data_IF_580145144528
#
_entry.id   IF_580145144528
#
_cell.length_a   1.000
_cell.length_b   1.000
_cell.length_c   1.000
_cell.angle_alpha   90.00
_cell.angle_beta   90.00
_cell.angle_gamma   90.00
#
_symmetry.space_group_name_H-M   'P 1'
#
loop_
_entity.id
_entity.type
_entity.pdbx_description
1 polymer ?
#
# COMPACT_ATOMS: atom_id res chain seq x y z
N UNK A 1 31.17 11.53 18.19
CA UNK A 1 29.87 12.23 17.94
C UNK A 1 29.98 11.77 16.31
N UNK A 2 31.10 11.93 15.74
CA UNK A 2 31.24 11.59 14.45
C UNK A 2 31.17 10.22 13.56
N UNK A 3 31.55 9.17 14.75
CA UNK A 3 31.84 7.82 14.33
C UNK A 3 30.38 7.12 14.74
N UNK A 4 29.96 7.46 15.11
CA UNK A 4 28.43 6.89 15.52
C UNK A 4 27.63 6.84 14.22
N UNK A 5 27.52 8.43 13.95
CA UNK A 5 26.47 8.53 12.78
C UNK A 5 26.75 8.02 11.50
N UNK A 6 28.09 7.46 10.93
CA UNK A 6 28.37 6.60 9.81
C UNK A 6 28.19 5.11 10.23
N UNK A 7 27.00 4.40 10.68
CA UNK A 7 27.36 3.30 11.23
C UNK A 7 25.75 2.90 11.33
N UNK A 8 25.03 3.82 11.62
CA UNK A 8 22.79 4.39 11.60
C UNK A 8 22.84 4.43 10.27
N UNK A 9 23.10 3.87 8.67
CA UNK A 9 22.97 4.32 7.88
C UNK A 9 22.88 2.88 6.41
N UNK A 10 21.98 2.31 7.28
CA UNK A 10 21.59 0.94 6.01
C UNK A 10 20.05 0.67 6.25
N UNK A 11 19.99 0.81 5.55
CA UNK A 11 17.64 -0.05 5.27
C UNK A 11 16.94 0.53 6.14
N UNK A 12 16.03 1.21 5.29
CA UNK A 12 14.30 0.63 5.33
C UNK A 12 13.83 1.40 4.07
N UNK A 13 13.43 0.44 3.19
CA UNK A 13 12.67 0.78 2.26
C UNK A 13 11.11 -0.12 3.04
N UNK A 14 10.61 0.78 3.66
CA UNK A 14 9.22 -0.02 3.94
C UNK A 14 8.11 -0.05 2.34
N UNK A 15 8.45 -1.24 1.60
CA UNK A 15 7.59 -1.84 0.81
C UNK A 15 7.38 -3.17 1.59
N UNK A 16 6.10 -3.24 2.27
CA UNK A 16 5.80 -4.55 2.36
C UNK A 16 5.99 -5.74 1.42
N UNK A 17 7.27 -6.29 1.20
CA UNK A 17 7.74 -7.13 0.87
C UNK A 17 9.35 -7.40 0.71
N UNK A 18 9.12 -7.08 1.62
CA UNK A 18 11.04 -7.75 2.42
C UNK A 18 10.92 -9.34 2.44
N UNK A 19 10.68 -10.29 1.79
CA UNK A 19 10.73 -11.41 2.22
C UNK A 19 11.87 -12.31 1.61
N UNK A 20 13.06 -11.35 1.72
CA UNK A 20 14.67 -11.96 1.53
C UNK A 20 15.70 -11.22 1.66
N UNK A 21 16.02 -10.44 2.64
CA UNK A 21 17.25 -9.79 3.05
C UNK A 21 16.89 -10.42 4.98
N UNK A 22 18.45 -10.55 5.40
CA UNK A 22 18.56 -10.64 6.38
C UNK A 22 17.97 -9.20 7.01
N UNK A 23 17.11 -8.92 8.32
CA UNK A 23 16.66 -7.66 9.09
C UNK A 23 18.44 -7.58 9.46
N UNK A 24 18.35 -6.14 8.83
CA UNK A 24 19.50 -5.28 9.60
C UNK A 24 18.77 -4.33 10.75
N UNK A 25 19.52 -4.72 11.91
CA UNK A 25 18.62 -4.04 13.28
C UNK A 25 17.96 -2.34 12.60
N UNK A 26 16.91 -2.26 12.64
CA UNK A 26 16.69 -0.94 12.73
C UNK A 26 17.59 0.18 13.49
N UNK A 27 17.30 1.42 13.25
CA UNK A 27 17.89 2.24 14.30
C UNK A 27 17.28 2.83 15.58
N UNK A 28 16.30 2.12 15.73
CA UNK A 28 15.21 2.49 17.28
C UNK A 28 16.17 1.19 17.72
N UNK A 29 15.98 -0.03 17.03
CA UNK A 29 16.50 -1.62 17.86
C UNK A 29 18.12 -1.77 18.41
N UNK A 30 18.81 -0.68 17.05
CA UNK A 30 20.21 -0.45 18.02
C UNK A 30 20.22 0.49 19.00
N UNK A 31 19.15 1.97 18.98
CA UNK A 31 19.23 2.32 20.05
C UNK A 31 18.58 1.96 21.46
N UNK A 32 17.56 1.03 21.16
CA UNK A 32 17.14 0.78 22.90
C UNK A 32 17.68 -0.66 23.10
N UNK A 33 18.90 -1.08 22.38
CA UNK A 33 19.51 -2.50 22.42
C UNK A 33 18.68 -3.40 22.64
N UNK A 34 17.39 -4.12 21.71
CA UNK A 34 16.78 -4.49 21.68
C UNK A 34 17.51 -5.80 21.36
N UNK A 35 16.88 -7.15 21.61
CA UNK A 35 18.01 -8.70 21.04
C UNK A 35 17.74 -8.58 19.52
N UNK A 36 17.94 -9.52 19.02
CA UNK A 36 18.41 -10.02 17.69
C UNK A 36 16.75 -10.63 17.39
N UNK A 37 15.82 -10.98 18.37
CA UNK A 37 14.45 -11.46 18.27
C UNK A 37 13.77 -10.70 18.63
N UNK A 38 14.11 -9.80 18.44
CA UNK A 38 12.39 -8.06 18.46
C UNK A 38 13.23 -7.12 18.20
N UNK A 39 11.86 -7.41 17.02
CA UNK A 39 12.23 -6.24 15.81
C UNK A 39 11.40 -5.00 16.19
N UNK A 40 11.81 -3.86 16.39
CA UNK A 40 10.72 -2.31 16.69
C UNK A 40 10.85 -1.67 15.85
N UNK A 41 9.94 -1.34 15.10
CA UNK A 41 9.34 0.18 13.90
C UNK A 41 8.52 1.05 14.36
N UNK A 42 9.05 2.47 13.98
CA UNK A 42 7.96 3.44 13.76
C UNK A 42 7.75 3.90 12.65
N UNK A 43 6.69 4.30 11.94
CA UNK A 43 7.19 4.72 10.47
C UNK A 43 5.77 6.35 10.96
N UNK A 44 6.07 7.35 10.47
CA UNK A 44 5.64 8.10 10.47
C UNK A 44 5.22 8.79 8.76
N UNK A 45 4.20 9.22 8.61
CA UNK A 45 3.74 9.74 7.53
C UNK A 45 3.38 11.08 7.80
N UNK A 46 3.16 12.30 6.60
CA UNK A 46 2.47 13.50 7.03
C UNK A 46 2.12 14.37 5.41
N UNK A 47 1.17 14.66 5.43
CA UNK A 47 0.61 14.91 4.06
C UNK A 47 -0.07 16.54 4.35
N UNK A 48 0.26 17.20 4.15
CA UNK A 48 -0.35 19.05 3.97
C UNK A 48 -0.65 18.70 2.23
N UNK A 49 -1.65 19.04 2.27
CA UNK A 49 -2.03 19.26 0.86
C UNK A 49 -3.05 20.07 0.73
N UNK A 50 -3.63 21.00 -0.28
CA UNK A 50 -4.93 21.18 -1.00
C UNK A 50 -4.51 21.54 -2.12
N UNK A 51 -6.23 22.29 -2.63
CA UNK A 51 -6.49 22.91 -3.92
C UNK A 51 -5.48 24.17 -4.32
N UNK A 52 -5.54 23.78 -5.35
CA UNK A 52 -4.39 24.99 -6.23
C UNK A 52 -5.46 25.94 -7.09
N UNK A 53 -6.80 25.12 -7.89
CA UNK A 53 -7.64 25.63 -8.77
C UNK A 53 -8.74 24.15 -8.95
N UNK A 54 -9.50 25.24 -9.49
CA UNK A 54 -11.01 24.13 -9.85
C UNK A 54 -11.60 23.19 -8.44
N UNK A 55 -12.47 22.36 -8.70
CA UNK A 55 -12.99 21.66 -7.45
C UNK A 55 -13.89 22.18 -7.29
N UNK A 56 -14.88 22.16 -6.25
CA UNK A 56 -15.97 22.53 -5.31
C UNK A 56 -15.45 23.49 -4.08
N UNK A 57 -14.26 23.31 -3.37
CA UNK A 57 -13.82 24.42 -2.88
C UNK A 57 -12.10 25.11 -3.26
N UNK A 58 -11.59 25.47 -4.38
CA UNK A 58 -10.36 25.54 -4.71
C UNK A 58 -9.26 26.24 -3.42
N UNK A 59 -9.86 26.21 -2.27
CA UNK A 59 -9.16 27.33 -1.52
C UNK A 59 -8.73 25.85 -0.43
N UNK A 60 -9.60 25.15 -0.64
CA UNK A 60 -9.55 23.64 0.63
C UNK A 60 -8.07 23.38 0.83
N UNK A 61 -7.56 23.00 1.89
CA UNK A 61 -6.53 22.85 2.43
C UNK A 61 -6.61 21.86 3.73
N UNK A 62 -6.00 20.58 4.00
CA UNK A 62 -6.11 19.95 4.96
C UNK A 62 -4.84 19.41 5.18
N UNK A 63 -4.17 18.76 6.81
CA UNK A 63 -3.13 18.41 7.18
C UNK A 63 -3.31 16.61 7.76
N UNK A 64 -3.16 15.67 6.91
CA UNK A 64 -3.14 14.49 7.74
C UNK A 64 -2.11 13.84 8.14
N UNK A 65 -2.02 13.00 9.43
CA UNK A 65 -1.16 12.31 9.48
C UNK A 65 -0.96 10.55 10.32
N UNK A 66 -0.21 10.19 9.83
CA UNK A 66 -0.26 8.51 10.68
C UNK A 66 1.02 8.20 11.28
N UNK A 67 0.77 7.36 11.83
CA UNK A 67 1.83 6.70 13.38
C UNK A 67 2.14 5.79 13.12
N UNK A 68 2.66 4.45 12.62
CA UNK A 68 2.68 2.80 12.56
C UNK A 68 3.78 2.35 13.74
N UNK A 69 3.20 2.22 14.46
CA UNK A 69 4.34 1.45 15.54
C UNK A 69 4.09 0.35 15.09
N UNK A 70 5.11 -1.02 15.26
CA UNK A 70 5.43 -2.14 14.91
C UNK A 70 6.18 -2.83 15.81
N UNK A 71 6.17 -4.06 15.90
CA UNK A 71 6.63 -4.52 16.98
C UNK A 71 6.76 -7.00 16.38
N UNK A 72 7.64 -6.88 16.16
CA UNK A 72 7.66 -8.14 15.84
C UNK A 72 8.85 -9.15 16.69
N UNK A 73 8.37 -10.23 16.86
CA UNK A 73 9.07 -10.93 18.15
C UNK A 73 9.28 -12.75 17.55
N UNK A 74 9.99 -13.08 17.23
CA UNK A 74 10.64 -14.40 16.71
C UNK A 74 11.65 -14.74 16.37
N UNK A 75 12.33 -15.93 16.07
CA UNK A 75 13.60 -17.01 16.73
C UNK A 75 14.16 -16.09 14.83
N UNK A 76 13.45 -16.25 14.25
CA UNK A 76 14.22 -16.04 12.27
C UNK A 76 14.70 -14.57 11.96
N UNK A 77 14.25 -13.65 13.10
CA UNK A 77 14.87 -12.55 12.93
C UNK A 77 16.47 -12.33 12.88
N UNK A 78 17.11 -11.33 11.95
CA UNK A 78 18.52 -10.93 12.16
C UNK A 78 19.31 -12.51 11.92
N UNK A 79 18.92 -13.56 11.32
CA UNK A 79 19.55 -14.89 10.72
C UNK A 79 19.54 -15.09 9.68
N UNK A 80 20.63 -15.68 8.83
CA UNK A 80 20.59 -16.58 7.72
C UNK A 80 19.56 -17.66 8.29
N UNK A 81 18.38 -17.46 7.47
CA UNK A 81 17.22 -18.45 7.73
C UNK A 81 17.70 -19.48 6.84
N UNK A 82 18.58 -19.67 6.20
CA UNK A 82 19.17 -20.96 4.96
C UNK A 82 19.00 -22.40 5.39
N UNK A 83 17.87 -22.21 6.68
CA UNK A 83 17.48 -23.67 7.32
C UNK A 83 16.03 -23.66 7.77
N UNK A 84 14.76 -23.54 6.75
CA UNK A 84 13.46 -23.47 6.93
C UNK A 84 13.32 -24.86 7.63
N UNK A 85 13.56 -25.61 7.89
CA UNK A 85 13.25 -27.16 9.16
C UNK A 85 13.28 -26.96 10.28
N UNK A 86 14.07 -25.49 10.78
CA UNK A 86 14.00 -25.11 12.29
C UNK A 86 12.56 -24.41 12.15
N UNK A 87 12.46 -24.37 14.23
CA UNK A 87 11.45 -23.58 14.65
C UNK A 87 11.20 -22.63 14.72
N UNK A 88 12.60 -21.85 13.86
CA UNK A 88 13.15 -20.16 14.10
C UNK A 88 12.86 -19.32 13.09
N UNK A 89 11.78 -20.01 12.27
CA UNK A 89 10.62 -19.35 11.57
C UNK A 89 9.39 -18.62 12.17
N UNK A 90 9.06 -18.61 12.86
CA UNK A 90 7.87 -18.46 13.49
C UNK A 90 8.13 -16.82 14.43
N UNK A 91 7.13 -15.80 14.02
CA UNK A 91 7.03 -14.69 14.65
C UNK A 91 5.77 -13.95 14.96
N UNK A 92 5.56 -13.61 15.89
CA UNK A 92 4.61 -13.08 16.61
C UNK A 92 4.45 -11.48 15.91
N UNK A 93 3.32 -10.68 15.34
CA UNK A 93 3.41 -9.37 14.91
C UNK A 93 2.21 -9.32 15.63
N UNK A 94 2.96 -7.34 15.92
CA UNK A 94 2.28 -6.68 16.89
C UNK A 94 2.25 -5.20 15.74
N UNK A 95 0.83 -4.29 15.47
CA UNK A 95 0.61 -3.29 14.79
C UNK A 95 -0.52 -2.53 15.56
N UNK A 96 0.05 -1.55 15.94
CA UNK A 96 -0.67 -0.21 16.02
C UNK A 96 -0.85 1.16 15.09
N UNK A 97 -1.87 2.09 14.63
CA UNK A 97 -1.62 2.88 14.03
C UNK A 97 -2.15 3.72 14.37
N UNK A 98 -1.61 5.32 14.81
CA UNK A 98 -2.28 6.29 14.97
C UNK A 98 -2.52 7.18 13.78
N UNK A 99 -3.82 7.89 13.58
CA UNK A 99 -4.24 8.74 12.48
C UNK A 99 -5.29 10.01 13.41
N UNK A 100 -4.35 10.94 12.70
CA UNK A 100 -4.64 12.49 13.07
C UNK A 100 -4.78 13.07 12.10
N UNK A 101 -5.44 14.43 12.04
CA UNK A 101 -5.90 15.49 11.14
C UNK A 101 -7.41 15.79 10.81
N UNK A 102 -7.43 16.28 10.07
CA UNK A 102 -8.42 16.75 9.05
C UNK A 102 -8.25 16.02 7.56
N UNK A 103 -9.24 14.82 7.42
CA UNK A 103 -9.95 14.11 6.86
C UNK A 103 -10.34 14.60 5.43
N UNK A 104 -10.90 15.83 5.50
CA UNK A 104 -12.30 16.24 4.70
C UNK A 104 -11.48 16.49 3.45
N UNK A 105 -10.43 16.89 2.76
CA UNK A 105 -10.07 17.25 1.88
C UNK A 105 -10.63 16.51 0.40
N UNK A 106 -11.03 15.63 0.47
CA UNK A 106 -11.76 15.08 -1.01
C UNK A 106 -13.30 15.70 -0.59
N UNK A 107 -13.75 16.00 0.53
CA UNK A 107 -15.44 16.25 0.78
C UNK A 107 -15.20 17.50 0.18
N UNK A 108 -14.23 18.75 0.45
CA UNK A 108 -14.14 20.02 0.14
C UNK A 108 -13.96 20.31 -1.20
N UNK A 109 -13.38 19.18 -1.92
CA UNK A 109 -12.92 19.49 -3.49
C UNK A 109 -13.87 18.43 -4.36
N UNK A 110 -14.80 17.84 -3.74
CA UNK A 110 -16.54 17.54 -4.34
C UNK A 110 -15.83 16.24 -5.25
N UNK A 111 -14.60 15.29 -4.30
CA UNK A 111 -14.35 14.41 -4.92
C UNK A 111 -14.58 12.76 -4.01
N UNK A 112 -15.14 12.09 -5.02
CA UNK A 112 -14.94 10.59 -4.15
C UNK A 112 -14.01 10.21 -3.67
N UNK A 113 -12.99 10.16 -4.39
CA UNK A 113 -12.07 9.68 -3.84
C UNK A 113 -10.43 10.60 -3.55
N UNK A 114 -10.17 10.54 -1.92
CA UNK A 114 -8.94 11.23 -1.11
C UNK A 114 -7.97 11.63 -2.30
N UNK A 115 -7.62 12.78 -2.58
CA UNK A 115 -6.07 12.56 -2.61
C UNK A 115 -5.11 12.21 -1.97
N UNK A 116 -5.30 12.08 -1.07
CA UNK A 116 -4.02 11.59 0.06
C UNK A 116 -4.34 10.20 0.66
N UNK A 117 -2.76 9.25 0.66
CA UNK A 117 -3.12 8.17 1.16
C UNK A 117 -3.49 7.64 2.13
N UNK A 118 -2.85 8.42 3.42
CA UNK A 118 -2.64 8.15 5.01
C UNK A 118 -4.05 8.31 5.52
N UNK A 119 -5.39 8.98 5.02
CA UNK A 119 -6.54 9.48 5.03
C UNK A 119 -7.55 8.16 5.92
N UNK A 120 -7.08 8.21 7.12
CA UNK A 120 -8.02 6.68 8.15
C UNK A 120 -9.16 7.60 8.95
N UNK A 121 -9.69 6.90 9.31
CA UNK A 121 -10.47 7.51 10.49
C UNK A 121 -9.88 7.87 11.89
N UNK A 122 -9.97 9.26 11.73
CA UNK A 122 -8.93 9.99 12.92
C UNK A 122 -9.04 9.16 14.33
N UNK A 123 -8.04 8.26 14.65
CA UNK A 123 -8.46 7.13 16.09
C UNK A 123 -6.76 6.65 16.27
N UNK A 124 -6.74 5.71 16.96
CA UNK A 124 -5.88 4.42 17.38
C UNK A 124 -6.49 3.33 17.04
N UNK A 125 -5.69 2.56 16.72
CA UNK A 125 -6.17 1.26 15.68
C UNK A 125 -5.14 -0.05 16.08
N UNK A 126 -5.68 -1.00 16.34
CA UNK A 126 -4.83 -2.46 15.99
C UNK A 126 -4.79 -2.58 14.95
N UNK A 127 -3.67 -2.87 14.08
CA UNK A 127 -3.81 -2.87 12.46
C UNK A 127 -3.13 -4.22 12.00
N UNK A 128 -2.49 -4.72 13.11
CA UNK A 128 -2.21 -6.29 13.22
C UNK A 128 -2.02 -6.60 14.75
N UNK A 129 -2.29 -8.17 14.38
CA UNK A 129 -2.45 -9.06 15.76
C UNK A 129 -2.39 -10.42 15.43
N UNK A 130 -0.97 -10.92 14.98
CA UNK A 130 -0.83 -12.11 14.07
C UNK A 130 0.10 -13.11 14.75
N UNK A 131 0.08 -14.43 14.21
CA UNK A 131 1.18 -15.29 14.40
C UNK A 131 1.55 -15.25 12.73
N UNK A 132 3.36 -15.57 12.45
CA UNK A 132 3.46 -15.11 11.32
C UNK A 132 4.29 -16.94 11.16
N UNK A 133 3.91 -17.36 10.04
CA UNK A 133 5.05 -18.89 9.83
C UNK A 133 6.47 -17.94 8.38
N UNK A 134 7.05 -17.38 8.66
CA UNK A 134 8.19 -16.70 7.19
C UNK A 134 8.19 -17.55 6.24
N UNK A 135 8.42 -17.82 5.22
CA UNK A 135 9.05 -18.71 4.15
C UNK A 135 10.45 -18.88 4.25
N UNK A 136 11.20 -18.17 4.46
CA UNK A 136 12.93 -18.02 4.89
C UNK A 136 13.30 -18.90 3.48
N UNK A 137 14.11 -19.85 3.50
CA UNK A 137 14.16 -20.77 1.80
C UNK A 137 12.77 -22.01 1.67
N UNK A 138 12.08 -21.97 2.79
CA UNK A 138 10.52 -22.47 2.66
C UNK A 138 10.11 -22.66 1.17
N UNK A 139 9.02 -23.55 1.11
CA UNK A 139 8.36 -23.43 -0.14
C UNK A 139 6.66 -22.64 0.55
N UNK A 140 6.70 -22.50 2.03
CA UNK A 140 5.55 -22.28 2.10
C UNK A 140 5.52 -21.32 3.01
N UNK A 141 4.56 -20.11 3.22
CA UNK A 141 4.57 -19.02 4.61
C UNK A 141 2.51 -19.28 4.87
N UNK A 142 2.87 -19.24 5.94
CA UNK A 142 1.38 -19.12 6.68
C UNK A 142 1.17 -17.85 7.75
N UNK A 143 -0.19 -16.71 7.99
CA UNK A 143 -0.45 -16.26 8.81
C UNK A 143 -1.71 -16.24 9.14
N UNK A 144 -1.81 -16.25 10.92
CA UNK A 144 -2.94 -16.20 11.41
C UNK A 144 -3.00 -15.32 12.15
N UNK A 145 -4.86 -14.34 12.22
CA UNK A 145 -4.68 -13.47 13.89
C UNK A 145 -5.69 -12.39 13.18
N UNK A 146 -5.47 -11.02 13.54
CA UNK A 146 -6.10 -10.12 13.30
C UNK A 146 -5.11 -9.34 12.06
N UNK A 147 -5.84 -9.30 10.32
CA UNK A 147 -5.15 -8.66 9.49
C UNK A 147 -5.90 -7.75 8.48
N UNK A 148 -5.14 -7.15 8.10
CA UNK A 148 -5.64 -6.21 6.97
C UNK A 148 -5.37 -6.81 5.51
N UNK A 149 -6.32 -6.92 4.77
CA UNK A 149 -5.88 -7.85 3.48
C UNK A 149 -4.73 -6.89 2.69
N UNK A 150 -4.66 -5.73 3.00
CA UNK A 150 -3.67 -5.41 1.76
C UNK A 150 -2.67 -5.55 1.42
N UNK A 151 -1.15 -6.13 2.85
CA UNK A 151 -0.03 -6.20 3.22
C UNK A 151 0.08 -7.49 2.09
N UNK A 152 -0.51 -8.41 2.21
CA UNK A 152 -0.85 -9.93 1.73
C UNK A 152 -1.46 -9.89 0.13
N UNK A 153 -2.35 -8.88 0.04
CA UNK A 153 -3.02 -8.84 -1.54
C UNK A 153 -2.87 -7.94 -2.10
N UNK A 154 -3.68 -7.87 -3.10
CA UNK A 154 -3.94 -6.59 -4.11
C UNK A 154 -3.28 -5.50 -3.99
N UNK A 155 -1.62 -5.70 -3.38
CA UNK A 155 -0.96 -4.49 -4.00
C UNK A 155 0.09 -4.54 -4.83
N UNK A 156 0.72 -3.86 -5.37
CA UNK A 156 2.16 -3.78 -5.81
C UNK A 156 2.93 -2.91 -5.90
N UNK A 157 4.21 -3.20 -5.32
CA UNK A 157 5.13 -2.37 -5.25
C UNK A 157 5.77 -1.01 -5.69
N UNK A 158 4.91 -0.75 -7.20
CA UNK A 158 5.19 -0.14 -8.28
C UNK A 158 3.80 1.22 -7.46
N UNK A 159 2.74 0.28 -6.91
CA UNK A 159 1.94 1.99 -6.18
C UNK A 159 2.26 2.46 -5.11
N UNK A 160 3.51 1.61 -4.14
CA UNK A 160 3.54 2.74 -3.14
C UNK A 160 4.56 3.80 -3.46
N UNK A 161 4.56 4.48 -4.42
CA UNK A 161 5.71 5.72 -5.28
C UNK A 161 4.76 6.86 -5.77
N UNK A 162 2.96 6.23 -4.47
CA UNK A 162 2.36 7.20 -5.11
C UNK A 162 1.31 7.89 -3.89
N UNK A 163 0.98 9.04 -4.04
CA UNK A 163 0.03 9.42 -2.72
C UNK A 163 -1.37 9.66 -3.04
N UNK A 164 -2.05 9.92 -4.03
CA UNK A 164 -3.61 9.39 -4.11
C UNK A 164 -3.80 8.34 -3.69
N UNK A 165 -4.65 8.00 -3.01
CA UNK A 165 -5.32 6.91 -2.35
C UNK A 165 -6.11 6.13 -3.44
N UNK A 166 -6.26 6.20 -4.93
CA UNK A 166 -6.15 5.47 -6.23
C UNK A 166 -5.34 5.11 -6.71
N UNK A 167 -4.11 5.61 -6.47
CA UNK A 167 -2.70 5.26 -6.82
C UNK A 167 -1.91 4.51 -6.29
N UNK A 168 -1.87 4.70 -4.75
CA UNK A 168 -0.95 4.22 -3.87
C UNK A 168 -1.36 2.93 -3.00
N UNK A 169 -2.52 2.88 -3.59
CA UNK A 169 -3.66 1.58 -2.39
C UNK A 169 -3.76 0.57 -3.45
N UNK A 170 -4.15 -0.63 -3.01
CA UNK A 170 -4.54 -2.18 -3.29
C UNK A 170 -5.54 -1.46 -4.22
N UNK A 171 -5.40 -2.54 -4.94
CA UNK A 171 -6.50 -2.57 -6.76
C UNK A 171 -7.96 -1.79 -6.14
N UNK A 172 -8.22 -0.62 -6.55
CA UNK A 172 -9.48 -0.38 -6.06
C UNK A 172 -10.06 -0.23 -4.51
N UNK A 173 -10.02 0.48 -3.76
CA UNK A 173 -9.95 0.85 -2.03
C UNK A 173 -12.05 1.30 -2.00
N UNK A 174 -12.52 0.80 -3.23
CA UNK A 174 -14.27 1.26 -3.00
C UNK A 174 -14.91 -0.44 -2.72
N UNK A 175 -13.62 -1.30 -2.48
CA UNK A 175 -14.79 -2.67 -2.52
C UNK A 175 -15.50 -2.88 -1.28
N UNK A 176 -16.82 -2.89 -0.71
CA UNK A 176 -17.44 -2.94 0.25
C UNK A 176 -17.38 -4.38 0.85
N UNK A 177 -16.44 -4.21 2.45
CA UNK A 177 -16.50 -5.55 3.35
C UNK A 177 -15.04 -5.64 3.18
N UNK A 178 -14.02 -5.20 2.59
CA UNK A 178 -12.70 -5.62 2.19
C UNK A 178 -12.38 -4.93 3.61
N UNK A 179 -11.71 -5.80 4.48
CA UNK A 179 -10.28 -5.06 5.55
C UNK A 179 -9.66 -4.31 5.28
N UNK A 180 -9.31 -3.76 4.49
CA UNK A 180 -8.27 -2.68 4.10
C UNK A 180 -7.86 -1.78 5.49
N UNK A 181 -6.35 -1.51 5.22
CA UNK A 181 -6.06 -0.77 6.73
C UNK A 181 -6.86 0.93 6.76
N UNK A 182 -6.78 0.98 8.08
CA UNK A 182 -6.79 0.61 8.96
C UNK A 182 -7.95 -0.79 9.86
N UNK A 183 -8.86 -1.11 9.07
CA UNK A 183 -9.73 -2.04 9.24
C UNK A 183 -9.03 -3.39 9.21
N UNK A 184 -9.34 -4.30 10.05
CA UNK A 184 -8.60 -5.43 10.50
C UNK A 184 -9.54 -6.31 10.31
N UNK A 185 -9.52 -7.81 10.00
CA UNK A 185 -10.33 -8.87 10.26
C UNK A 185 -9.63 -10.02 10.65
N UNK A 186 -10.23 -11.26 11.73
CA UNK A 186 -9.63 -12.44 12.24
C UNK A 186 -9.63 -13.32 10.22
N UNK A 187 -8.52 -13.58 10.47
CA UNK A 187 -8.17 -14.61 8.88
C UNK A 187 -6.85 -15.11 9.08
N UNK A 188 -6.90 -16.04 8.07
CA UNK A 188 -5.78 -16.72 7.76
C UNK A 188 -4.95 -16.64 6.47
N UNK A 189 -3.97 -16.32 6.00
CA UNK A 189 -3.16 -16.51 4.58
C UNK A 189 -1.94 -18.04 4.47
N UNK A 190 -2.10 -17.99 3.41
CA UNK A 190 -1.23 -19.45 3.03
C UNK A 190 -0.37 -18.75 1.59
N UNK A 191 0.61 -19.10 1.75
CA UNK A 191 1.44 -19.49 0.40
C UNK A 191 2.35 -20.33 -0.18
N UNK A 192 2.27 -20.96 -1.14
CA UNK A 192 3.47 -21.69 -1.82
C UNK A 192 4.39 -21.03 -3.02
N UNK A 193 5.46 -21.05 -2.23
CA UNK A 193 6.37 -20.22 -3.31
C UNK A 193 7.53 -21.52 -4.23
N UNK A 194 7.95 -20.90 -5.09
CA UNK A 194 8.47 -21.30 -6.58
C UNK A 194 9.21 -20.71 -6.90
N UNK A 195 10.67 -20.83 -7.00
CA UNK A 195 11.61 -19.77 -8.12
C UNK A 195 11.35 -19.59 -9.35
N UNK A 196 10.41 -21.25 -10.21
CA UNK A 196 10.28 -20.87 -11.29
C UNK A 196 8.40 -20.43 -11.45
N UNK A 197 8.30 -21.10 -10.75
CA UNK A 197 6.40 -20.52 -11.00
C UNK A 197 5.99 -19.70 -10.43
N UNK A 198 6.11 -18.96 -9.61
CA UNK A 198 6.06 -17.60 -8.18
C UNK A 198 5.60 -18.45 -7.13
N UNK A 199 4.66 -17.49 -6.62
CA UNK A 199 4.01 -17.61 -5.36
C UNK A 199 2.27 -17.60 -5.88
N UNK A 200 2.01 -18.67 -5.00
CA UNK A 200 0.59 -18.76 -4.78
C UNK A 200 -0.15 -18.47 -4.07
N UNK A 201 -0.93 -17.73 -3.50
CA UNK A 201 -1.11 -17.20 -2.07
C UNK A 201 -3.05 -17.43 -2.33
N UNK A 202 -3.32 -17.61 -0.48
CA UNK A 202 -4.89 -17.63 -0.53
C UNK A 202 -4.85 -17.14 0.84
N UNK A 203 -5.76 -16.28 1.06
CA UNK A 203 -6.56 -15.30 2.15
C UNK A 203 -8.07 -16.12 2.37
N UNK A 204 -8.19 -16.09 3.59
CA UNK A 204 -9.64 -16.07 3.96
C UNK A 204 -9.62 -14.77 5.36
N UNK A 205 -10.62 -13.99 5.21
CA UNK A 205 -10.56 -12.94 6.57
C UNK A 205 -12.59 -13.22 6.79
N UNK A 206 -12.91 -13.30 8.19
CA UNK A 206 -13.91 -13.19 8.58
C UNK A 206 -14.93 -11.82 8.85
N UNK A 207 -15.88 -11.10 8.37
CA UNK A 207 -15.60 -9.76 8.78
C UNK A 207 -16.57 -9.81 10.21
N UNK A 208 -16.73 -8.88 10.97
CA UNK A 208 -17.17 -8.93 12.24
C UNK A 208 -17.17 -7.20 12.53
N UNK A 209 -18.61 -6.42 12.35
CA UNK A 209 -18.00 -5.42 12.94
C UNK A 209 -17.70 -5.19 14.11
N UNK A 210 -18.35 -6.42 15.29
CA UNK A 210 -17.43 -6.07 16.90
C UNK A 210 -16.25 -6.25 16.91
N UNK A 211 -15.68 -6.71 16.10
CA UNK A 211 -14.09 -7.24 16.27
C UNK A 211 -13.36 -5.50 15.29
N UNK A 212 -14.54 -5.06 14.90
CA UNK A 212 -13.58 -4.09 13.88
C UNK A 212 -13.57 -2.93 14.48
N UNK A 213 -14.66 -2.57 15.80
CA UNK A 213 -14.79 -1.78 17.01
C UNK A 213 -13.99 -2.19 18.01
N UNK A 214 -13.76 -2.97 18.22
CA UNK A 214 -12.97 -3.75 19.37
C UNK A 214 -11.53 -3.01 19.01
N UNK A 215 -11.14 -3.35 17.32
CA UNK A 215 -9.81 -3.13 16.86
C UNK A 215 -9.55 -1.33 16.96
N UNK A 216 -10.61 -0.48 16.99
CA UNK A 216 -10.68 0.51 16.85
C UNK A 216 -9.73 1.53 18.27
N UNK A 217 -9.88 0.84 19.29
CA UNK A 217 -9.57 1.47 20.81
C UNK A 217 -10.14 2.64 20.96
N UNK A 218 -11.56 2.69 20.84
CA UNK A 218 -12.29 3.69 21.22
C UNK A 218 -12.66 4.75 20.47
N UNK A 219 -12.59 4.11 19.06
CA UNK A 219 -13.44 5.38 17.89
C UNK A 219 -14.49 4.63 17.51
N UNK A 220 -15.26 4.69 16.93
CA UNK A 220 -16.57 4.69 16.68
C UNK A 220 -16.30 4.51 15.13
N UNK A 221 -16.07 3.82 14.58
CA UNK A 221 -15.29 3.54 12.96
C UNK A 221 -16.48 3.91 12.03
N UNK A 222 -17.14 4.32 12.30
CA UNK A 222 -18.68 4.83 12.23
C UNK A 222 -18.98 3.64 10.59
N UNK A 223 -18.13 2.85 10.75
CA UNK A 223 -18.52 2.02 9.82
C UNK A 223 -19.81 1.17 9.41
N UNK A 224 -20.74 0.83 8.76
CA UNK A 224 -21.79 0.03 8.86
C UNK A 224 -22.01 -1.46 9.26
N UNK A 225 -22.77 -1.94 10.01
CA UNK A 225 -22.50 -3.36 10.80
C UNK A 225 -22.21 -4.03 9.34
N UNK A 226 -21.09 -4.99 9.74
CA UNK A 226 -20.86 -5.78 8.25
C UNK A 226 -20.43 -6.87 8.43
N UNK A 227 -20.83 -7.89 8.13
CA UNK A 227 -20.80 -9.43 8.22
C UNK A 227 -20.52 -10.36 7.24
N UNK A 228 -19.84 -11.05 7.25
CA UNK A 228 -19.55 -12.28 6.14
C UNK A 228 -18.02 -12.75 6.40
N UNK A 229 -17.77 -13.07 4.88
CA UNK A 229 -16.04 -13.00 4.82
C UNK A 229 -16.13 -13.14 3.55
N UNK A 230 -14.53 -12.75 2.93
CA UNK A 230 -13.55 -12.17 1.80
C UNK A 230 -12.38 -13.13 1.61
N UNK A 231 -12.64 -14.03 0.96
CA UNK A 231 -11.67 -15.11 0.27
C UNK A 231 -10.60 -14.73 -1.01
N UNK A 232 -9.54 -14.64 -0.68
CA UNK A 232 -8.75 -14.06 -2.35
C UNK A 232 -7.69 -15.08 -2.64
N UNK A 233 -7.43 -15.58 -3.90
CA UNK A 233 -6.22 -16.35 -4.60
C UNK A 233 -5.78 -15.32 -5.02
N UNK A 234 -4.44 -14.97 -5.46
CA UNK A 234 -3.57 -14.18 -5.70
C UNK A 234 -2.03 -14.86 -6.17
N UNK A 235 -1.44 -15.04 -7.61
CA UNK A 235 -0.71 -15.49 -8.28
C UNK A 235 0.48 -14.55 -8.29
N UNK A 236 1.46 -14.66 -8.04
CA UNK A 236 2.73 -13.50 -8.32
C UNK A 236 4.21 -14.01 -8.79
N UNK A 237 4.39 -13.50 -9.97
CA UNK A 237 5.66 -13.99 -10.56
C UNK A 237 6.88 -12.69 -10.51
N UNK A 238 7.94 -13.19 -10.58
CA UNK A 238 8.84 -12.06 -11.13
C UNK A 238 9.48 -12.82 -12.19
N UNK A 239 8.84 -12.48 -13.60
CA UNK A 239 9.33 -13.15 -14.45
C UNK A 239 10.88 -13.05 -15.09
N UNK A 240 11.28 -12.16 -14.48
CA UNK A 240 12.72 -11.84 -14.81
C UNK A 240 14.32 -12.20 -13.44
N UNK A 241 13.46 -13.42 -12.42
CA UNK A 241 14.12 -13.31 -11.09
C UNK A 241 15.38 -14.17 -11.57
N UNK A 242 15.64 -14.79 -13.14
CA UNK A 242 16.77 -15.03 -13.18
C UNK A 242 17.96 -14.42 -13.61
N UNK A 243 17.21 -13.13 -13.74
CA UNK A 243 18.71 -11.98 -14.17
C UNK A 243 19.31 -11.27 -13.63
N UNK A 244 20.21 -11.87 -12.43
CA UNK A 244 20.57 -11.62 -11.57
C UNK A 244 21.31 -9.75 -11.81
N UNK A 245 21.86 -9.52 -13.15
CA UNK A 245 21.81 -8.13 -13.26
C UNK A 245 21.11 -7.10 -13.54
N UNK A 246 19.66 -7.42 -13.21
CA UNK A 246 18.51 -6.60 -13.15
C UNK A 246 18.10 -6.11 -11.12
N UNK A 247 19.20 -7.06 -10.55
CA UNK A 247 18.56 -7.06 -9.05
C UNK A 247 20.26 -6.50 -8.43
N UNK A 248 21.68 -6.33 -9.21
CA UNK A 248 22.71 -5.41 -8.52
C UNK A 248 22.60 -4.47 -8.08
N UNK A 249 23.43 -3.76 -7.60
CA UNK A 249 23.23 -2.15 -7.39
C UNK A 249 23.51 -1.79 -8.58
N UNK A 250 23.08 -0.15 -9.24
CA UNK A 250 23.55 0.27 -10.32
C UNK A 250 24.92 1.62 -9.71
N UNK A 251 25.36 1.72 -10.54
CA UNK A 251 26.82 2.72 -10.15
C UNK A 251 26.00 4.02 -11.01
N UNK A 252 25.83 4.82 -9.94
CA UNK A 252 25.85 6.45 -10.55
C UNK A 252 26.93 7.10 -11.48
N UNK A 253 26.79 8.09 -12.13
CA UNK A 253 26.98 8.72 -12.93
C UNK A 253 28.57 9.05 -12.55
N UNK A 254 28.71 9.38 -11.09
CA UNK A 254 29.77 9.53 -10.36
C UNK A 254 30.60 8.83 -9.39
N UNK A 255 30.35 7.10 -10.30
CA UNK A 255 30.89 5.85 -9.35
C UNK A 255 30.41 5.92 -7.69
N UNK A 256 29.49 6.01 -7.66
CA UNK A 256 28.73 5.56 -6.91
C UNK A 256 27.96 4.58 -6.43
N UNK A 257 28.26 3.68 -5.78
CA UNK A 257 27.31 2.46 -6.17
C UNK A 257 25.88 2.73 -5.67
N UNK A 258 24.96 2.24 -6.10
CA UNK A 258 23.43 2.89 -5.36
C UNK A 258 22.63 1.32 -5.77
N UNK A 259 22.29 1.42 -4.65
CA UNK A 259 20.91 0.38 -4.55
C UNK A 259 19.92 0.30 -5.17
N UNK A 260 19.54 -0.81 -6.05
CA UNK A 260 18.15 -0.42 -6.72
C UNK A 260 17.09 -0.30 -6.01
N UNK A 261 16.23 0.68 -6.40
CA UNK A 261 15.03 0.97 -5.14
C UNK A 261 13.64 1.25 -5.77
N UNK A 262 14.16 1.01 -7.35
CA UNK A 262 12.92 0.93 -8.38
C UNK A 262 12.33 -0.56 -7.93
N UNK A 263 10.86 -1.14 -7.69
CA UNK A 263 9.96 -2.06 -7.69
C UNK A 263 11.13 -3.23 -9.05
N UNK A 264 11.19 -5.04 -8.75
CA UNK A 264 11.31 -5.54 -9.23
C UNK A 264 9.90 -6.01 -10.20
N UNK A 265 10.58 -6.68 -11.37
CA UNK A 265 9.74 -6.94 -12.70
C UNK A 265 8.58 -7.81 -11.82
N UNK A 266 7.25 -7.63 -11.87
CA UNK A 266 6.20 -8.40 -11.24
C UNK A 266 5.16 -8.54 -12.39
N UNK A 267 4.50 -9.98 -12.48
CA UNK A 267 3.25 -10.23 -13.25
C UNK A 267 2.78 -10.37 -11.47
N UNK A 268 1.25 -9.95 -11.76
CA UNK A 268 0.36 -9.96 -10.36
C UNK A 268 -1.52 -10.56 -11.10
N UNK A 269 -1.78 -11.79 -10.81
CA UNK A 269 -2.91 -11.96 -11.53
C UNK A 269 -3.67 -12.67 -9.90
N UNK A 270 -5.55 -12.41 -9.83
CA UNK A 270 -6.08 -12.44 -8.75
C UNK A 270 -7.73 -12.47 -8.70
N UNK A 271 -8.06 -13.23 -7.77
CA UNK A 271 -9.48 -12.84 -7.92
C UNK A 271 -9.91 -12.67 -6.28
N UNK A 272 -10.91 -12.44 -5.95
CA UNK A 272 -11.72 -12.54 -4.58
C UNK A 272 -12.66 -12.57 -4.79
N UNK A 273 -13.61 -13.43 -3.66
CA UNK A 273 -15.11 -13.28 -3.27
C UNK A 273 -15.54 -12.72 -1.86
N UNK A 274 -16.37 -11.69 -2.36
CA UNK A 274 -17.05 -11.57 -0.67
C UNK A 274 -18.32 -11.73 -1.25
N UNK A 275 -19.06 -12.31 0.29
CA UNK A 275 -20.51 -12.44 0.85
C UNK A 275 -20.57 -11.23 1.95
N UNK A 276 -19.96 -10.49 1.85
CA UNK A 276 -20.46 -9.23 2.86
C UNK A 276 -21.59 -8.83 2.45
N UNK A 277 -22.87 -8.34 3.41
CA UNK A 277 -23.80 -7.18 3.86
C UNK A 277 -22.88 -6.00 3.56
N UNK A 278 -23.08 -4.98 3.15
CA UNK A 278 -23.46 -4.04 3.47
C UNK A 278 -24.48 -3.02 2.75
N UNK A 279 -24.78 -2.50 4.15
CA UNK A 279 -25.95 -1.08 4.24
C UNK A 279 -25.34 -0.16 2.96
N UNK A 280 -25.85 0.40 1.31
CA UNK A 280 -25.62 1.17 1.03
C UNK A 280 -25.43 2.67 1.70
N UNK A 281 -24.55 3.39 1.32
CA UNK A 281 -25.03 4.77 1.49
C UNK A 281 -25.22 5.67 1.47
N UNK A 282 -26.59 4.89 1.08
CA UNK A 282 -28.14 6.52 0.49
C UNK A 282 -29.09 5.40 1.34
N UNK A 283 -29.09 4.30 1.90
CA UNK A 283 -30.64 3.39 2.57
C UNK A 283 -30.68 2.53 1.82
N UNK A 284 -30.31 2.24 0.71
CA UNK A 284 -30.80 1.00 0.12
C UNK A 284 -29.80 -0.07 0.79
N UNK A 285 -30.18 -1.09 1.25
CA UNK A 285 -29.50 -2.70 1.63
C UNK A 285 -29.20 -3.06 0.07
N UNK A 286 -27.77 -3.03 0.33
CA UNK A 286 -26.70 -3.66 -0.57
C UNK A 286 -27.13 -5.39 -0.73
N UNK A 287 -28.34 -5.75 -0.96
CA UNK A 287 -28.72 -7.12 -1.03
C UNK A 287 -27.44 -8.59 -0.46
N UNK A 288 -27.84 -9.38 -0.02
CA UNK A 288 -27.36 -10.48 0.40
C UNK A 288 -27.18 -10.78 -0.61
N UNK A 289 -25.39 -11.10 -1.30
CA UNK A 289 -25.23 -10.96 -2.22
C UNK A 289 -23.55 -11.12 -2.60
N UNK A 290 -23.10 -12.16 -3.23
CA UNK A 290 -21.67 -12.43 -3.32
C UNK A 290 -21.09 -11.49 -4.87
N UNK A 291 -20.02 -10.42 -4.41
CA UNK A 291 -19.60 -9.62 -5.14
C UNK A 291 -18.11 -10.50 -5.60
N UNK A 292 -17.67 -10.56 -6.58
CA UNK A 292 -16.93 -11.50 -7.54
C UNK A 292 -15.91 -10.47 -8.29
N UNK A 293 -14.52 -10.26 -7.83
CA UNK A 293 -13.46 -9.56 -8.76
C UNK A 293 -12.42 -9.96 -9.20
N UNK A 294 -11.55 -9.85 -10.04
CA UNK A 294 -10.55 -10.11 -10.93
C UNK A 294 -9.24 -8.76 -10.94
N UNK A 295 -8.63 -8.94 -10.88
CA UNK A 295 -7.48 -7.86 -10.68
C UNK A 295 -6.30 -8.44 -10.99
N UNK A 296 -5.02 -7.39 -11.89
CA UNK A 296 -4.01 -8.02 -11.94
C UNK A 296 -3.30 -6.75 -12.61
N UNK A 297 -1.51 -7.23 -12.12
CA UNK A 297 -0.56 -5.89 -12.02
C UNK A 297 0.37 -6.27 -12.73
N UNK A 298 1.25 -5.58 -13.32
CA UNK A 298 2.26 -6.29 -14.09
C UNK A 298 3.32 -4.53 -14.08
N UNK A 299 4.18 -5.11 -13.37
CA UNK A 299 5.31 -4.20 -13.35
C UNK A 299 6.89 -4.15 -14.63
N UNK A 300 7.24 -3.80 -15.06
CA UNK A 300 8.38 -4.25 -16.02
C UNK A 300 9.57 -2.94 -16.30
N UNK A 301 10.99 -3.69 -16.76
CA UNK A 301 11.79 -2.59 -16.55
C UNK A 301 11.84 -2.24 -18.02
N UNK A 302 11.90 -0.99 -18.55
CA UNK A 302 12.59 -0.10 -19.60
C UNK A 302 13.35 0.38 -19.70
N UNK A 303 14.25 0.28 -20.58
CA UNK A 303 15.46 1.75 -21.31
C UNK A 303 14.78 3.30 -21.35
N UNK A 304 14.99 3.89 -20.62
CA UNK A 304 14.78 5.34 -21.71
C UNK A 304 16.02 6.06 -21.31
N UNK A 305 16.42 7.01 -22.16
CA UNK A 305 17.33 7.86 -22.15
C UNK A 305 17.21 9.40 -20.62
N UNK A 306 16.41 8.82 -19.44
CA UNK A 306 15.80 9.47 -18.44
C UNK A 306 16.08 8.39 -17.60
N UNK A 307 16.92 9.50 -16.23
CA UNK A 307 17.12 8.43 -15.17
C UNK A 307 18.45 7.26 -15.45
N UNK A 308 18.67 6.16 -14.21
CA UNK A 308 19.24 5.32 -14.15
C UNK A 308 18.84 4.20 -14.04
N UNK A 309 17.99 4.19 -13.90
CA UNK A 309 16.71 3.25 -13.79
C UNK A 309 15.32 3.00 -14.42
N UNK A 310 14.64 2.44 -14.93
CA UNK A 310 13.18 3.11 -14.92
C UNK A 310 12.03 1.67 -15.17
N UNK A 311 11.04 2.25 -14.28
CA UNK A 311 10.03 0.69 -14.97
C UNK A 311 8.00 1.57 -15.37
N UNK A 312 8.14 0.50 -16.27
CA UNK A 312 6.37 1.49 -16.40
C UNK A 312 6.01 0.04 -15.64
N UNK A 313 4.14 0.89 -15.25
CA UNK A 313 3.61 -0.48 -14.65
C UNK A 313 2.45 -0.07 -15.01
N UNK A 314 1.07 -1.33 -14.93
CA UNK A 314 -0.09 -0.85 -15.53
C UNK A 314 -1.00 -2.08 -14.18
N UNK A 315 -2.07 -1.67 -14.04
CA UNK A 315 -3.14 -2.27 -13.05
C UNK A 315 -4.27 -2.03 -13.24
N UNK A 316 -5.02 -3.17 -13.18
CA UNK A 316 -6.31 -2.83 -13.32
C UNK A 316 -7.40 -4.18 -12.28
N UNK A 317 -8.57 -3.75 -12.17
CA UNK A 317 -9.74 -4.54 -11.41
C UNK A 317 -10.77 -4.41 -12.40
N UNK A 318 -11.64 -5.67 -12.49
CA UNK A 318 -13.19 -5.78 -12.91
C UNK A 318 -13.94 -6.60 -11.75
N UNK A 319 -15.08 -5.29 -11.35
CA UNK A 319 -16.08 -5.77 -10.43
C UNK A 319 -17.43 -6.96 -11.35
N UNK A 320 -17.33 -8.24 -11.28
CA UNK A 320 -18.04 -8.97 -12.38
C UNK A 320 -19.99 -8.75 -11.69
N UNK A 321 -19.86 -8.25 -10.42
CA UNK A 321 -21.26 -8.14 -10.15
C UNK A 321 -21.33 -6.75 -9.61
N UNK A 322 -21.79 -5.46 -10.87
CA UNK A 322 -22.03 -4.24 -10.38
C UNK A 322 -23.07 -3.76 -9.77
N UNK A 323 -23.71 -4.80 -9.43
CA UNK A 323 -25.02 -4.64 -8.68
C UNK A 323 -24.46 -4.49 -7.10
N UNK A 324 -23.68 -4.98 -6.90
CA UNK A 324 -23.13 -4.89 -5.63
C UNK A 324 -21.65 -4.48 -5.20
N UNK A 325 -21.21 -3.17 -6.12
CA UNK A 325 -19.97 -2.95 -6.57
C UNK A 325 -20.07 -0.87 -7.03
N UNK A 326 -20.03 -0.73 -6.06
CA UNK A 326 -20.31 0.61 -5.88
C UNK A 326 -19.16 1.33 -7.75
N UNK A 327 -17.50 0.86 -7.37
CA UNK A 327 -16.65 1.04 -8.30
C UNK A 327 -16.33 -0.18 -8.65
N UNK A 328 -16.48 -0.87 -9.96
CA UNK A 328 -17.02 -2.34 -10.76
C UNK A 328 -15.96 -2.00 -11.43
N UNK A 329 -15.12 -1.03 -11.66
CA UNK A 329 -14.16 -0.80 -12.61
C UNK A 329 -12.93 -0.03 -12.39
N UNK A 330 -11.62 -0.44 -12.17
CA UNK A 330 -10.62 0.39 -12.05
C UNK A 330 -9.30 0.04 -13.29
N UNK A 331 -8.74 1.34 -13.68
CA UNK A 331 -7.40 0.84 -14.55
C UNK A 331 -6.80 2.06 -14.16
N UNK A 332 -5.28 1.98 -13.88
CA UNK A 332 -4.13 2.49 -13.72
C UNK A 332 -2.65 2.03 -14.63
N UNK A 333 -2.39 3.10 -14.52
CA UNK A 333 -0.62 2.97 -15.17
C UNK A 333 0.26 3.71 -14.82
N UNK A 334 1.81 4.11 -15.11
CA UNK A 334 2.49 4.28 -14.80
C UNK A 334 4.08 4.38 -15.07
N UNK A 335 4.30 5.34 -14.32
CA UNK A 335 6.09 5.17 -15.03
C UNK A 335 6.57 6.36 -13.41
N UNK A 336 7.60 4.85 -13.47
CA UNK A 336 8.63 5.69 -12.13
C UNK A 336 10.22 5.56 -12.87
N UNK A 337 11.14 6.71 -12.58
CA UNK A 337 12.39 6.82 -12.83
C UNK A 337 13.14 7.03 -12.32
N UNK A 338 14.30 6.26 -11.66
CA UNK A 338 15.05 6.67 -10.39
C UNK A 338 16.33 7.56 -10.80
N UNK A 339 17.05 8.09 -10.11
CA UNK A 339 18.32 8.93 -10.34
C UNK A 339 18.12 9.90 -11.51
N UNK A 340 17.31 10.88 -11.82
CA UNK A 340 16.66 11.54 -12.81
C UNK A 340 17.77 12.80 -12.83
N UNK A 341 17.78 13.44 -11.19
CA UNK A 341 18.65 14.72 -11.09
C UNK A 341 19.72 14.26 -11.22
N UNK A 342 20.82 14.89 -11.36
CA UNK A 342 22.59 14.77 -11.65
C UNK A 342 22.69 14.83 -9.88
N UNK A 343 23.47 13.64 -9.01
CA UNK A 343 24.36 13.83 -7.94
C UNK A 343 23.07 13.28 -7.29
N UNK A 344 21.86 12.82 -7.04
CA UNK A 344 20.89 11.96 -6.55
C UNK A 344 20.29 11.08 -7.27
N UNK A 345 20.81 10.06 -7.13
CA UNK A 345 20.99 8.60 -7.59
C UNK A 345 19.66 7.81 -6.82
N UNK A 346 19.59 8.10 -5.54
CA UNK A 346 18.27 7.04 -5.21
C UNK A 346 16.61 7.68 -5.13
N UNK A 347 16.52 8.97 -5.65
CA UNK A 347 15.54 9.75 -5.87
C UNK A 347 14.64 9.16 -6.92
N UNK A 348 13.35 9.49 -6.57
CA UNK A 348 12.70 8.79 -7.83
C UNK A 348 11.80 9.95 -8.27
N UNK A 349 11.11 10.17 -9.19
CA UNK A 349 10.34 10.58 -10.08
C UNK A 349 9.46 9.61 -10.33
N UNK A 350 8.17 9.94 -10.19
CA UNK A 350 6.89 9.38 -10.71
C UNK A 350 5.60 9.76 -11.44
N UNK A 351 5.24 9.68 -12.05
CA UNK A 351 4.00 9.17 -13.04
C UNK A 351 3.13 8.44 -13.26
N UNK A 352 1.76 9.04 -12.64
CA UNK A 352 0.48 8.32 -12.64
C UNK A 352 -0.69 8.76 -12.95
N UNK A 353 -1.33 7.82 -13.50
CA UNK A 353 -2.62 7.85 -14.12
C UNK A 353 -3.84 6.82 -13.67
N UNK A 354 -4.59 7.05 -12.79
CA UNK A 354 -6.19 6.18 -12.90
C UNK A 354 -7.66 6.55 -13.55
N UNK A 355 -8.07 5.61 -13.43
CA UNK A 355 -9.65 6.20 -13.87
C UNK A 355 -10.41 5.02 -13.23
N UNK A 356 -11.49 5.33 -12.40
CA UNK A 356 -12.77 4.60 -11.40
C UNK A 356 -13.74 4.51 -12.04
N UNK A 357 -14.39 3.99 -12.57
CA UNK A 357 -15.54 4.04 -13.05
C UNK A 357 -16.30 3.81 -12.32
N UNK A 358 -17.80 4.31 -12.03
CA UNK A 358 -18.94 4.08 -10.87
C UNK A 358 -19.66 3.16 -11.23
N UNK A 359 -20.42 2.34 -10.51
CA UNK A 359 -21.75 1.57 -10.97
C UNK A 359 -23.15 2.42 -11.72
N UNK A 360 -23.36 1.66 -12.49
CA UNK A 360 -24.88 2.84 -12.97
C UNK A 360 -25.68 2.23 -11.93
N UNK A 361 -26.44 1.12 -11.52
CA UNK A 361 -27.00 0.57 -10.88
C UNK A 361 -27.00 1.31 -9.16
N UNK A 362 -25.83 1.17 -8.81
CA UNK A 362 -25.72 1.81 -7.53
C UNK A 362 -25.43 3.44 -7.63
N UNK A 363 -24.94 3.94 -8.13
CA UNK A 363 -24.54 5.21 -8.70
C UNK A 363 -25.15 6.13 -9.82
N UNK A 364 -26.47 6.11 -9.82
CA UNK A 364 -27.13 6.38 -11.27
C UNK A 364 -26.45 8.00 -11.62
N UNK A 365 -26.61 8.13 -12.24
CA UNK A 365 -25.72 8.95 -13.35
C UNK A 365 -24.27 9.87 -12.81
N UNK A 366 -23.64 8.96 -12.02
CA UNK A 366 -22.14 9.15 -11.96
C UNK A 366 -21.57 8.28 -13.03
N UNK A 367 -20.51 8.77 -13.49
CA UNK A 367 -19.98 8.12 -14.74
C UNK A 367 -18.30 7.64 -14.39
N UNK A 368 -17.11 7.97 -14.25
CA UNK A 368 -15.93 8.02 -13.66
C UNK A 368 -15.12 9.43 -13.20
N UNK A 369 -14.30 8.70 -12.58
CA UNK A 369 -13.36 9.65 -11.44
C UNK A 369 -11.87 9.30 -11.77
N UNK A 370 -11.32 10.42 -12.41
CA UNK A 370 -9.78 10.04 -12.82
C UNK A 370 -8.43 11.17 -12.28
N UNK A 371 -7.32 10.60 -11.84
CA UNK A 371 -6.01 11.72 -11.36
C UNK A 371 -5.50 11.28 -12.13
N UNK A 372 -4.28 12.22 -12.20
CA UNK A 372 -3.22 12.16 -12.73
C UNK A 372 -2.03 12.39 -11.61
N UNK A 373 -1.05 11.75 -11.46
CA UNK A 373 -0.09 12.40 -10.50
C UNK A 373 1.60 12.46 -10.82
N UNK A 374 1.89 13.69 -10.43
CA UNK A 374 3.52 13.43 -10.88
C UNK A 374 3.94 13.89 -9.82
N UNK A 375 4.67 13.17 -9.19
CA UNK A 375 5.81 13.65 -7.83
C UNK A 375 7.15 12.98 -7.94
N UNK A 376 7.63 13.35 -7.14
CA UNK A 376 9.24 13.48 -6.84
C UNK A 376 9.78 13.38 -5.45
N UNK A 377 10.19 11.73 -5.36
CA UNK A 377 10.54 11.42 -4.02
C UNK A 377 11.82 11.60 -3.77
N UNK A 378 11.98 12.83 -2.73
CA UNK A 378 13.85 13.02 -2.28
C UNK A 378 14.24 11.87 -1.14
N UNK A 379 14.99 11.43 -1.10
CA UNK A 379 15.35 11.00 -0.13
C UNK A 379 16.94 11.25 0.34
N UNK A 380 16.44 11.87 1.72
CA UNK A 380 17.11 12.97 2.53
C UNK A 380 17.86 11.88 3.33
N UNK A 381 17.95 11.14 3.53
CA UNK A 381 18.70 9.97 4.49
C UNK A 381 17.92 8.53 4.45
N UNK A 382 18.40 7.64 4.86
CA UNK A 382 17.88 6.14 5.04
C UNK A 382 16.12 6.19 5.58
N UNK A 383 16.10 7.65 6.70
CA UNK A 383 15.49 7.71 7.73
C UNK A 383 14.24 8.67 7.01
N UNK A 384 14.50 9.59 6.11
CA UNK A 384 13.77 10.91 6.08
C UNK A 384 13.79 10.43 4.60
N UNK A 385 12.73 10.64 4.27
CA UNK A 385 11.95 10.84 2.32
C UNK A 385 11.31 12.15 2.69
N UNK A 386 11.19 12.88 1.70
CA UNK A 386 10.22 14.29 1.25
C UNK A 386 9.37 14.04 0.04
N UNK A 387 8.55 14.18 0.07
CA UNK A 387 7.79 13.72 -1.46
C UNK A 387 6.82 15.06 -2.06
N UNK A 388 7.36 15.72 -3.08
CA UNK A 388 6.47 17.16 -3.31
C UNK A 388 5.11 16.21 -4.51
N UNK A 389 4.07 16.89 -4.24
CA UNK A 389 3.33 16.26 -5.72
C UNK A 389 2.48 17.55 -5.99
N UNK A 390 2.15 17.01 -7.45
CA UNK A 390 1.04 17.07 -7.62
C UNK A 390 0.38 16.65 -8.57
N UNK A 391 -1.27 16.80 -8.01
CA UNK A 391 -2.72 15.80 -8.49
C UNK A 391 -3.05 16.65 -9.87
N UNK A 392 -3.70 15.93 -10.32
CA UNK A 392 -5.09 16.78 -11.31
C UNK A 392 -6.12 15.54 -11.30
N UNK A 393 -7.46 16.43 -10.49
CA UNK A 393 -8.46 15.12 -10.39
C UNK A 393 -9.40 15.37 -11.94
N UNK A 394 -9.92 15.14 -12.47
CA UNK A 394 -10.77 14.99 -13.50
C UNK A 394 -12.10 13.92 -13.36
N UNK A 395 -12.82 14.83 -13.61
CA UNK A 395 -14.06 14.77 -13.04
C UNK A 395 -14.72 14.30 -11.93
N UNK A 396 -14.18 14.84 -10.80
CA UNK A 396 -14.65 14.86 -9.52
C UNK A 396 -16.20 14.18 -9.48
N UNK A 397 -16.10 13.02 -8.15
CA UNK A 397 -17.35 12.98 -7.60
C UNK A 397 -17.83 11.81 -8.99
N UNK A 398 -17.62 12.10 -10.36
CA UNK A 398 -18.07 10.83 -11.95
C UNK A 398 -19.23 12.06 -12.31
N UNK A 399 -19.72 13.39 -11.69
CA UNK A 399 -20.78 13.72 -11.57
C UNK A 399 -20.94 14.41 -13.18
N UNK A 400 -19.92 14.98 -13.70
CA UNK A 400 -19.63 15.49 -15.04
C UNK A 400 -20.26 17.47 -14.38
N UNK A 401 -20.19 17.89 -13.06
CA UNK A 401 -21.01 18.86 -12.66
C UNK A 401 -19.67 19.84 -12.05
N UNK A 402 -18.71 18.97 -11.22
CA UNK A 402 -17.73 19.51 -10.56
C UNK A 402 -16.74 20.10 -11.31
N UNK A 403 -16.05 20.63 -11.24
CA UNK A 403 -14.65 21.41 -12.13
C UNK A 403 -13.69 20.22 -11.81
N UNK A 404 -12.94 19.75 -13.05
CA UNK A 404 -11.42 18.98 -12.33
C UNK A 404 -10.76 20.28 -12.05
N UNK A 405 -9.97 19.41 -10.75
CA UNK A 405 -9.53 20.29 -9.35
C UNK A 405 -7.79 19.78 -9.75
N UNK A 406 -7.04 20.93 -9.61
CA UNK A 406 -4.96 20.38 -9.49
C UNK A 406 -5.00 20.44 -7.96
N UNK A 407 -4.46 20.07 -7.36
CA UNK A 407 -4.10 20.13 -6.31
C UNK A 407 -2.44 20.00 -6.23
N UNK A 408 -1.92 20.53 -4.89
CA UNK A 408 -0.41 20.71 -4.69
C UNK A 408 -0.17 20.12 -3.15
N UNK A 409 1.04 19.55 -2.84
CA UNK A 409 1.09 19.07 -1.29
C UNK A 409 2.79 18.47 -1.11
N UNK A 410 2.55 17.80 -0.11
CA UNK A 410 4.12 17.22 -0.10
C UNK A 410 3.86 15.98 1.37
N UNK A 411 4.05 14.63 1.18
CA UNK A 411 4.43 13.74 1.61
C UNK A 411 5.57 14.01 2.54
N UNK A 412 5.54 13.78 3.94
CA UNK A 412 6.88 13.42 4.28
C UNK A 412 6.70 12.31 4.80
N UNK A 413 8.09 11.22 5.24
CA UNK A 413 7.85 10.07 5.41
C UNK A 413 9.49 9.90 6.58
N UNK A 414 8.96 9.99 7.89
CA UNK A 414 10.24 9.26 8.70
C UNK A 414 9.87 7.63 9.30
N UNK A 415 11.20 6.82 8.50
CA UNK A 415 10.79 5.50 9.32
C UNK A 415 12.54 5.40 9.99
N UNK A 416 11.93 4.46 11.15
CA UNK A 416 12.87 4.34 12.44
C UNK A 416 12.90 2.89 12.85
#
# INVERSE_FOLDING_TARGET
MQRLLTRLLATSSIGLLNLCCPAQAGPIQTLLGLPEWVEFSVDYTTEPMGGLLGGENPSAATWFQQTVVGLTIGSGLGKDTSNWREIDHWQVNLELTNAAGDPDLATELGSFFNPQTVVNPVGTWITQASVSRNQGDGWWSAQAGLMSIGPQFLTAPALDNYTNATLNNTLNVAIPGVPINPFVAPGITVAAHSSSLGDLRYGYYNLDSETAIAASLGVDPGQPDVRGSVQVLEWRLNPLAHRKELLAPIEGKDGTTVARQLPAPLLQLGGMLSNTAWPGSAGTELGEGLNRIVYGTITWPVTLPIGIDNRLWLAGNLGLDPAQNPVPSFAAGGWLSQGVLPNRPDDVLALGVTRNSFSPTLNPGLTYEGVIELNYSINISEVVQVQPLMQWQINPSGSGTVPGSWIGGVQVNLNL
#
